data_IF_184221125457
#
_entry.id   IF_184221125457
#
_cell.length_a   1.000
_cell.length_b   1.000
_cell.length_c   1.000
_cell.angle_alpha   90.00
_cell.angle_beta   90.00
_cell.angle_gamma   90.00
#
_symmetry.space_group_name_H-M   'P 1'
#
loop_
_entity.id
_entity.type
_entity.pdbx_description
1 polymer ?
#
# COMPACT_ATOMS: atom_id res chain seq x y z
N UNK A 1 -0.84 5.66 -4.63
CA UNK A 1 -1.87 6.81 -3.54
C UNK A 1 -1.37 8.49 -3.66
N UNK A 2 -0.05 7.78 -2.31
CA UNK A 2 0.79 9.54 -2.50
C UNK A 2 0.80 10.57 -3.93
N UNK A 3 1.35 9.65 -4.76
CA UNK A 3 1.76 10.10 -6.35
C UNK A 3 -0.04 10.96 -6.56
N UNK A 4 -0.62 10.22 -6.35
CA UNK A 4 -2.09 10.94 -6.71
C UNK A 4 -2.70 12.19 -5.46
N UNK A 5 -2.37 11.92 -4.54
CA UNK A 5 -2.76 13.14 -3.69
C UNK A 5 -1.63 14.33 -4.02
N UNK A 6 -0.27 13.94 -4.34
CA UNK A 6 -0.09 15.21 -5.19
C UNK A 6 -0.40 16.42 -6.25
N UNK A 7 -1.56 15.50 -7.00
CA UNK A 7 -2.00 15.90 -8.10
C UNK A 7 -2.97 17.15 -7.55
N UNK A 8 -3.58 16.61 -6.64
CA UNK A 8 -4.56 17.42 -5.57
C UNK A 8 -3.81 18.74 -4.93
N UNK A 9 -2.74 18.69 -4.65
CA UNK A 9 -1.70 19.99 -3.97
C UNK A 9 -1.41 20.93 -4.94
N UNK A 10 -1.05 20.33 -6.16
CA UNK A 10 -0.25 21.63 -6.96
C UNK A 10 -1.33 22.56 -7.26
N UNK A 11 -2.51 22.79 -6.67
CA UNK A 11 -3.68 23.75 -6.40
C UNK A 11 -4.30 24.29 -8.21
N UNK A 12 -3.60 24.58 -8.93
CA UNK A 12 -3.31 24.24 -10.54
C UNK A 12 -4.79 24.00 -11.21
N UNK A 13 -5.52 22.65 -10.48
CA UNK A 13 -6.27 21.56 -11.56
C UNK A 13 -7.43 21.18 -10.17
N UNK A 14 -8.31 22.31 -10.12
CA UNK A 14 -9.51 21.75 -8.32
C UNK A 14 -10.12 20.63 -9.40
N UNK A 15 -9.73 19.48 -10.12
CA UNK A 15 -10.84 18.67 -10.66
C UNK A 15 -10.61 17.28 -9.96
N UNK A 16 -10.23 16.92 -9.32
CA UNK A 16 -9.48 16.19 -8.08
C UNK A 16 -10.12 16.17 -6.55
N UNK A 17 -11.32 15.12 -6.33
CA UNK A 17 -11.09 15.31 -4.81
C UNK A 17 -10.52 14.45 -3.79
N UNK A 18 -11.18 14.48 -2.64
CA UNK A 18 -10.42 13.85 -1.55
C UNK A 18 -10.00 12.36 -1.36
N UNK A 19 -11.41 11.53 -2.05
CA UNK A 19 -11.77 10.27 -1.74
C UNK A 19 -11.04 9.47 -3.28
N UNK A 20 -10.60 8.24 -3.33
CA UNK A 20 -9.61 7.77 -4.11
C UNK A 20 -9.54 6.45 -3.38
N UNK A 21 -9.34 5.16 -4.60
CA UNK A 21 -8.54 4.21 -4.34
C UNK A 21 -7.95 3.73 -5.64
N UNK A 22 -6.76 2.95 -5.18
CA UNK A 22 -5.21 2.44 -6.04
C UNK A 22 -5.07 1.09 -6.22
N UNK A 23 -5.26 0.46 -6.94
CA UNK A 23 -5.54 -0.79 -7.15
C UNK A 23 -3.92 -1.25 -7.92
N UNK A 24 -2.86 -2.08 -7.96
CA UNK A 24 -2.01 -2.24 -8.69
C UNK A 24 -1.84 -3.89 -8.59
N UNK A 25 -1.59 -4.48 -9.98
CA UNK A 25 -1.56 -6.10 -9.76
C UNK A 25 -0.13 -6.12 -10.54
N UNK A 26 0.46 -6.80 -9.71
CA UNK A 26 2.23 -7.36 -9.91
C UNK A 26 2.60 -8.73 -10.27
N UNK A 27 2.78 -9.20 -11.08
CA UNK A 27 2.88 -10.96 -11.30
C UNK A 27 4.60 -10.82 -11.85
N UNK A 28 5.51 -11.44 -10.52
CA UNK A 28 7.11 -11.30 -10.19
C UNK A 28 7.37 -9.92 -10.57
N UNK A 29 7.69 -9.76 -11.48
CA UNK A 29 8.18 -7.89 -11.76
C UNK A 29 6.99 -7.35 -12.79
N UNK A 30 6.71 -8.01 -13.04
CA UNK A 30 5.74 -7.34 -14.40
C UNK A 30 4.84 -6.88 -13.71
N UNK A 31 4.54 -5.36 -13.99
CA UNK A 31 3.60 -4.67 -13.78
C UNK A 31 2.00 -4.87 -14.90
N UNK A 32 1.14 -6.48 -14.71
CA UNK A 32 0.23 -6.36 -14.88
C UNK A 32 -1.38 -5.33 -15.38
N UNK A 33 -1.42 -4.92 -13.91
CA UNK A 33 -2.80 -4.11 -14.11
C UNK A 33 -2.63 -2.62 -13.00
N UNK A 34 -3.31 -1.63 -13.38
CA UNK A 34 -3.35 -0.52 -12.34
C UNK A 34 -4.78 0.16 -13.28
N UNK A 35 -5.92 -0.22 -11.54
CA UNK A 35 -6.78 0.65 -11.29
C UNK A 35 -6.95 1.26 -10.40
N UNK A 36 -7.90 2.58 -10.92
CA UNK A 36 -7.74 4.31 -10.27
C UNK A 36 -9.11 4.60 -10.86
N UNK A 37 -9.96 4.76 -8.94
CA UNK A 37 -11.48 5.22 -9.11
C UNK A 37 -10.76 6.50 -7.92
N UNK A 38 -11.08 7.77 -8.92
CA UNK A 38 -10.70 8.76 -8.62
C UNK A 38 -11.83 9.63 -8.08
N UNK A 39 -12.60 10.26 -7.33
CA UNK A 39 -12.81 11.31 -6.53
C UNK A 39 -12.86 12.52 -7.74
N UNK A 40 -13.70 13.14 -8.57
CA UNK A 40 -13.71 14.50 -9.19
C UNK A 40 -14.63 15.09 -9.19
N UNK A 41 -14.69 16.47 -10.03
CA UNK A 41 -15.50 17.11 -9.75
C UNK A 41 -16.09 17.52 -11.10
N UNK A 42 -17.61 17.86 -10.96
CA UNK A 42 -18.05 17.60 -12.36
C UNK A 42 -17.49 18.33 -13.42
N UNK A 43 -16.57 19.03 -13.25
CA UNK A 43 -16.13 20.09 -14.40
C UNK A 43 -14.82 20.05 -14.47
N UNK A 44 -14.40 18.92 -13.70
CA UNK A 44 -12.90 18.28 -14.15
C UNK A 44 -13.30 17.44 -15.89
N UNK A 45 -11.73 18.37 -16.31
CA UNK A 45 -11.05 17.52 -17.46
C UNK A 45 -10.85 16.05 -17.02
N UNK A 46 -11.83 15.25 -17.90
CA UNK A 46 -11.36 13.71 -17.28
C UNK A 46 -10.55 12.98 -17.87
N UNK A 47 -10.36 13.21 -19.19
CA UNK A 47 -9.29 12.92 -19.93
C UNK A 47 -7.64 13.15 -19.69
N UNK A 48 -7.80 14.80 -19.31
CA UNK A 48 -6.81 14.91 -19.22
C UNK A 48 -5.90 14.64 -17.43
N UNK A 49 -7.05 14.54 -16.23
CA UNK A 49 -7.10 14.17 -15.02
C UNK A 49 -6.27 12.30 -15.39
N UNK A 50 -7.13 11.60 -16.06
CA UNK A 50 -6.49 10.12 -16.65
C UNK A 50 -4.95 10.20 -17.13
N UNK A 51 -4.42 11.18 -18.01
CA UNK A 51 -3.34 11.00 -18.17
C UNK A 51 -2.17 11.57 -17.50
N UNK A 52 -2.55 12.97 -16.51
CA UNK A 52 -1.75 13.32 -15.31
C UNK A 52 -1.50 11.82 -14.01
N UNK A 53 -2.89 11.33 -13.83
CA UNK A 53 -2.71 10.11 -13.05
C UNK A 53 -2.21 8.65 -13.36
N UNK A 54 -2.36 8.81 -14.60
CA UNK A 54 -1.37 7.84 -15.06
C UNK A 54 0.29 7.95 -15.24
N UNK A 55 0.80 8.95 -16.06
CA UNK A 55 2.09 9.64 -15.60
C UNK A 55 2.27 9.52 -14.06
N UNK A 56 1.71 10.31 -13.59
CA UNK A 56 2.26 10.41 -11.89
C UNK A 56 2.62 8.36 -11.13
N UNK A 57 1.64 7.38 -11.71
CA UNK A 57 1.80 6.06 -11.99
C UNK A 57 2.91 5.51 -12.00
N UNK A 58 3.38 5.89 -13.50
CA UNK A 58 4.35 5.85 -14.18
C UNK A 58 5.71 6.16 -14.04
N UNK A 59 5.77 7.67 -12.95
CA UNK A 59 6.89 7.90 -12.34
C UNK A 59 7.37 7.33 -11.03
N UNK A 60 6.27 6.41 -10.37
CA UNK A 60 6.82 5.85 -9.11
C UNK A 60 7.18 4.45 -9.51
N UNK A 61 6.19 3.90 -10.48
CA UNK A 61 7.39 2.64 -11.50
C UNK A 61 8.33 2.89 -11.62
N UNK A 62 8.65 3.74 -12.07
CA UNK A 62 10.39 4.15 -12.52
C UNK A 62 11.08 4.12 -11.30
N UNK A 63 10.75 4.24 -9.99
CA UNK A 63 11.61 4.57 -9.06
C UNK A 63 11.85 2.87 -8.74
N UNK A 64 10.88 2.19 -9.20
CA UNK A 64 11.25 0.62 -8.65
C UNK A 64 11.66 -0.29 -9.90
N UNK A 65 11.49 0.64 -11.35
CA UNK A 65 12.52 -0.18 -12.12
C UNK A 65 13.84 0.24 -12.01
N UNK A 66 13.91 1.35 -11.35
CA UNK A 66 15.56 1.56 -10.85
C UNK A 66 16.08 1.05 -10.06
N UNK A 67 15.49 0.36 -8.39
CA UNK A 67 15.79 -0.06 -7.84
C UNK A 67 15.81 -1.74 -8.25
N UNK A 68 15.61 -2.01 -9.81
CA UNK A 68 15.36 -3.36 -10.05
C UNK A 68 14.19 -4.03 -9.10
N UNK A 69 13.30 -3.64 -8.96
CA UNK A 69 12.17 -4.59 -8.18
C UNK A 69 10.72 -4.39 -8.93
N UNK A 70 10.90 -4.02 -10.12
CA UNK A 70 9.90 -4.14 -11.54
C UNK A 70 10.99 -3.87 -12.52
N UNK A 71 10.14 -4.45 -13.67
CA UNK A 71 10.50 -3.98 -15.25
C UNK A 71 9.55 -2.86 -15.61
N UNK A 72 10.19 -1.92 -16.60
CA UNK A 72 9.88 -1.31 -17.37
C UNK A 72 8.65 -1.43 -17.71
N UNK A 73 7.43 -0.73 -17.68
CA UNK A 73 5.53 -0.76 -18.08
C UNK A 73 6.07 -1.03 -19.67
N UNK A 74 5.50 -1.86 -19.78
CA UNK A 74 5.04 -2.20 -21.44
C UNK A 74 3.74 -1.74 -21.50
N UNK A 75 3.39 -1.38 -23.09
CA UNK A 75 1.70 -0.97 -23.50
C UNK A 75 0.77 -2.24 -23.01
N UNK A 76 1.20 -3.49 -22.89
CA UNK A 76 0.35 -4.34 -22.43
C UNK A 76 -0.42 -4.25 -21.31
N UNK A 77 -0.01 -3.23 -20.36
CA UNK A 77 -0.45 -2.81 -18.73
C UNK A 77 -1.80 -2.28 -18.86
N UNK A 78 -2.51 -3.52 -18.22
CA UNK A 78 -4.09 -3.12 -18.07
C UNK A 78 -4.49 -1.85 -17.35
N UNK A 79 -4.79 -0.62 -17.67
CA UNK A 79 -5.19 0.61 -17.27
C UNK A 79 -6.87 0.86 -16.95
N UNK A 80 -7.28 1.20 -15.71
CA UNK A 80 -8.85 1.12 -15.68
C UNK A 80 -9.02 2.59 -14.71
N UNK A 81 -9.45 3.38 -15.37
CA UNK A 81 -10.10 4.89 -14.28
C UNK A 81 -11.00 5.12 -14.45
N UNK A 82 -11.83 4.52 -13.58
CA UNK A 82 -13.22 4.65 -13.06
C UNK A 82 -13.99 3.36 -13.72
N UNK A 83 -13.64 2.61 -13.72
CA UNK A 83 -14.36 1.78 -14.11
C UNK A 83 -15.98 0.92 -13.87
N UNK A 84 -16.11 2.16 -12.89
CA UNK A 84 -17.89 1.95 -12.16
C UNK A 84 -18.78 2.87 -12.52
N UNK A 85 -17.95 4.02 -13.64
CA UNK A 85 -18.61 5.26 -13.74
C UNK A 85 -17.95 6.13 -13.19
N UNK A 86 -19.11 7.54 -13.20
CA UNK A 86 -18.70 9.02 -12.25
C UNK A 86 -18.42 8.60 -11.14
N UNK A 87 -17.43 9.58 -9.98
CA UNK A 87 -17.00 9.30 -8.95
C UNK A 87 -17.40 10.74 -8.68
N UNK A 88 -18.54 11.41 -8.44
CA UNK A 88 -18.69 12.76 -8.27
C UNK A 88 -18.57 13.00 -6.86
N UNK A 89 -19.26 12.05 -5.47
CA UNK A 89 -19.51 12.13 -4.51
C UNK A 89 -18.53 11.68 -3.63
N UNK A 90 -17.79 11.79 -3.19
CA UNK A 90 -16.82 11.02 -1.94
C UNK A 90 -16.56 10.74 -0.67
N UNK A 91 -16.12 10.95 -0.06
CA UNK A 91 -15.61 10.77 1.39
C UNK A 91 -17.03 10.26 2.52
N UNK A 92 -17.04 11.17 3.57
CA UNK A 92 -18.59 10.67 4.38
C UNK A 92 -19.73 10.49 3.86
N UNK A 93 -19.73 11.49 2.73
CA UNK A 93 -21.21 11.62 1.68
C UNK A 93 -21.31 10.07 1.03
N UNK A 94 -20.41 9.43 0.42
CA UNK A 94 -20.33 8.60 -0.24
C UNK A 94 -20.50 7.06 0.48
N UNK A 95 -19.97 6.78 2.05
CA UNK A 95 -19.89 6.11 2.57
C UNK A 95 -18.99 6.06 4.02
N UNK A 96 -19.55 5.33 4.97
CA UNK A 96 -19.31 5.34 6.47
C UNK A 96 -17.96 4.97 6.87
N UNK A 97 -17.16 6.06 7.28
CA UNK A 97 -15.60 5.55 7.82
C UNK A 97 -15.78 5.28 9.23
N UNK A 98 -15.21 3.92 9.59
CA UNK A 98 -14.36 3.77 11.02
C UNK A 98 -13.38 3.54 10.98
N UNK A 99 -12.50 3.50 12.63
CA UNK A 99 -11.29 3.43 12.59
C UNK A 99 -11.36 1.78 12.56
N UNK A 100 -9.61 1.38 12.02
CA UNK A 100 -9.73 0.05 12.29
C UNK A 100 -10.22 -0.89 10.82
N UNK A 101 -10.82 -0.20 9.98
CA UNK A 101 -10.93 -1.06 9.05
C UNK A 101 -10.17 -1.45 7.57
N UNK A 102 -8.94 -0.59 7.73
CA UNK A 102 -8.00 -0.82 6.23
C UNK A 102 -6.71 -1.90 7.23
N UNK A 103 -6.79 -2.67 7.66
CA UNK A 103 -5.73 -3.51 8.49
C UNK A 103 -4.81 -3.63 7.20
N UNK A 104 -5.11 -4.28 6.52
CA UNK A 104 -4.20 -4.71 5.07
C UNK A 104 -3.35 -3.74 4.40
N UNK A 105 -4.42 -2.73 4.23
CA UNK A 105 -3.72 -1.54 3.37
C UNK A 105 -2.57 -0.52 4.35
N UNK A 106 -2.85 -0.90 5.71
CA UNK A 106 -2.13 -0.22 6.63
C UNK A 106 -0.89 -0.58 7.28
N UNK A 107 -1.04 -2.19 7.13
CA UNK A 107 0.57 -3.00 7.31
C UNK A 107 0.88 -3.57 5.95
N UNK A 108 1.48 -4.51 4.97
CA UNK A 108 2.03 -4.60 4.21
C UNK A 108 1.51 -5.07 2.94
N UNK A 109 -0.07 -4.72 2.94
CA UNK A 109 -0.81 -5.35 2.07
C UNK A 109 -0.81 -6.78 2.37
N UNK A 110 -0.90 -7.82 1.00
CA UNK A 110 -1.53 -9.27 1.19
C UNK A 110 0.32 -9.84 1.13
N UNK A 111 1.16 -9.01 1.56
CA UNK A 111 2.32 -10.27 1.41
C UNK A 111 2.61 -10.35 2.72
N UNK A 112 1.95 -10.33 3.61
CA UNK A 112 2.30 -10.97 4.84
C UNK A 112 1.45 -10.83 6.07
N UNK A 113 1.37 -11.39 6.29
CA UNK A 113 0.33 -11.96 8.11
C UNK A 113 -0.15 -10.93 8.68
N UNK A 114 -1.54 -10.85 8.89
CA UNK A 114 -1.50 -9.76 10.12
C UNK A 114 -2.36 -10.30 11.28
N UNK A 115 -2.09 -9.76 12.76
CA UNK A 115 -2.84 -10.31 13.43
C UNK A 115 -3.82 -10.03 13.68
N UNK A 116 -4.31 -8.48 12.94
CA UNK A 116 -5.64 -8.29 13.11
C UNK A 116 -6.05 -6.99 14.34
N UNK A 117 -4.98 -6.21 14.96
CA UNK A 117 -5.52 -5.29 15.71
C UNK A 117 -4.71 -3.92 14.85
N UNK A 118 -5.49 -2.95 14.64
CA UNK A 118 -5.47 -1.61 13.98
C UNK A 118 -4.39 -0.93 15.54
N UNK A 119 -3.56 0.07 14.74
CA UNK A 119 -2.42 0.80 15.27
C UNK A 119 -3.45 2.51 15.75
N UNK A 120 -4.17 2.90 14.93
CA UNK A 120 -5.40 3.72 14.93
C UNK A 120 -5.55 4.02 16.10
N UNK A 121 -6.27 5.35 16.84
CA UNK A 121 -7.09 5.42 17.63
C UNK A 121 -6.46 4.58 19.05
N UNK A 122 -5.69 4.17 19.36
CA UNK A 122 -5.14 3.48 20.29
C UNK A 122 -3.61 4.05 20.91
N UNK A 123 -3.31 3.85 22.49
CA UNK A 123 -2.40 4.21 23.19
C UNK A 123 -1.11 4.04 22.84
N UNK A 124 0.23 4.22 22.75
CA UNK A 124 1.20 3.18 22.23
C UNK A 124 1.55 2.68 22.63
N UNK A 125 1.53 2.47 24.41
CA UNK A 125 1.86 0.95 24.95
C UNK A 125 0.61 -0.23 24.82
N UNK A 126 -0.28 0.05 23.84
CA UNK A 126 -1.26 -1.06 23.69
C UNK A 126 -0.77 -2.47 22.82
N UNK A 127 -1.09 -3.22 23.72
CA UNK A 127 -0.01 -4.44 23.15
C UNK A 127 0.06 -4.71 21.18
N UNK A 128 -1.23 -4.21 20.51
CA UNK A 128 -1.64 -4.14 19.23
C UNK A 128 -0.65 -3.07 18.77
N UNK A 129 -0.54 -2.13 18.93
CA UNK A 129 0.84 -1.23 18.41
C UNK A 129 2.21 -1.60 18.67
N UNK A 130 2.26 -2.21 20.00
CA UNK A 130 3.88 -2.79 20.78
C UNK A 130 4.47 -3.58 19.65
N UNK A 131 3.53 -4.33 19.32
CA UNK A 131 3.85 -5.83 19.00
C UNK A 131 4.39 -5.66 17.62
N UNK A 132 3.19 -4.86 16.90
CA UNK A 132 3.65 -4.09 15.35
C UNK A 132 5.00 -3.48 15.16
N UNK A 133 5.19 -2.36 16.17
CA UNK A 133 6.29 -1.73 16.13
C UNK A 133 7.74 -2.39 15.95
N UNK A 134 7.56 -3.61 16.94
CA UNK A 134 9.12 -4.19 17.36
C UNK A 134 8.94 -5.24 16.44
N UNK A 135 7.77 -5.85 15.71
CA UNK A 135 8.52 -6.78 14.79
C UNK A 135 8.58 -5.68 13.33
N UNK A 136 8.20 -4.69 13.07
CA UNK A 136 8.66 -3.92 12.03
C UNK A 136 10.58 -3.29 11.89
N UNK A 137 10.47 -3.13 13.34
CA UNK A 137 12.13 -2.65 13.81
C UNK A 137 12.77 -3.61 13.82
N UNK A 138 12.65 -4.77 14.03
CA UNK A 138 13.77 -6.19 14.24
C UNK A 138 13.69 -6.63 12.60
N UNK A 139 12.22 -6.56 11.84
CA UNK A 139 12.59 -7.39 10.25
C UNK A 139 13.25 -6.39 9.62
N UNK A 140 13.51 -4.73 9.70
CA UNK A 140 13.88 -4.06 9.07
C UNK A 140 15.57 -4.44 9.57
N UNK A 141 15.85 -4.43 10.65
CA UNK A 141 16.89 -4.65 10.76
C UNK A 141 17.77 -5.99 10.60
N UNK A 142 17.01 -7.18 10.31
CA UNK A 142 17.52 -8.59 9.79
C UNK A 142 17.60 -8.13 8.41
N UNK A 143 17.17 -7.51 7.63
CA UNK A 143 17.18 -7.19 6.15
C UNK A 143 18.42 -6.09 5.88
N UNK A 144 18.76 -5.37 7.05
CA UNK A 144 19.71 -4.44 6.50
C UNK A 144 21.30 -5.27 7.00
N UNK A 145 20.39 -6.42 8.07
CA UNK A 145 21.68 -6.95 8.21
C UNK A 145 22.68 -7.97 7.16
N UNK A 146 21.62 -8.28 6.15
CA UNK A 146 21.50 -9.06 5.02
C UNK A 146 21.08 -10.13 4.65
N UNK A 147 19.66 -10.62 5.79
CA UNK A 147 18.50 -10.84 5.41
C UNK A 147 17.63 -10.56 3.87
N UNK A 148 17.13 -11.52 3.10
CA UNK A 148 16.72 -11.56 1.91
C UNK A 148 15.15 -10.38 1.93
N UNK A 149 14.42 -12.01 3.21
CA UNK A 149 13.28 -11.55 3.95
C UNK A 149 13.41 -11.85 4.87
N UNK A 150 12.50 -10.62 5.87
CA UNK A 150 12.59 -11.34 7.47
C UNK A 150 10.73 -11.04 7.68
N UNK A 151 10.16 -11.89 8.40
CA UNK A 151 9.02 -12.30 8.81
C UNK A 151 9.13 -12.37 10.35
N UNK A 152 8.53 -10.93 11.09
CA UNK A 152 8.99 -11.69 12.71
C UNK A 152 7.19 -11.29 13.31
N UNK A 153 7.09 -12.20 14.28
CA UNK A 153 6.23 -12.51 15.43
C UNK A 153 6.63 -12.20 16.88
N UNK A 154 5.37 -11.11 17.11
CA UNK A 154 5.84 -10.98 18.21
C UNK A 154 4.45 -10.85 19.56
N UNK A 155 4.64 -12.05 20.61
CA UNK A 155 3.35 -12.13 21.51
C UNK A 155 3.42 -11.66 22.52
N UNK A 156 2.31 -10.76 22.73
CA UNK A 156 2.12 -10.53 24.24
C UNK A 156 0.87 -10.85 24.49
N UNK A 157 0.60 -11.72 25.96
CA UNK A 157 -0.57 -11.43 26.79
C UNK A 157 -0.85 -10.18 27.60
N UNK A 158 -2.32 -10.40 28.11
CA UNK A 158 -2.76 -9.42 28.73
C UNK A 158 -1.89 -9.35 30.01
N UNK A 159 -1.43 -7.78 30.50
CA UNK A 159 -0.53 -7.98 31.27
C UNK A 159 0.51 -8.09 31.58
N UNK A 160 1.28 -8.38 30.04
CA UNK A 160 2.60 -8.70 29.87
C UNK A 160 3.35 -7.00 29.44
N UNK A 161 4.43 -7.05 30.40
CA UNK A 161 5.38 -5.81 30.07
C UNK A 161 6.27 -5.66 28.95
N UNK A 162 6.69 -6.87 28.37
CA UNK A 162 7.40 -7.08 27.82
C UNK A 162 7.18 -8.47 27.19
N UNK A 163 7.44 -8.68 25.35
CA UNK A 163 7.15 -9.70 24.81
C UNK A 163 7.52 -10.66 25.01
N UNK A 164 6.58 -11.66 25.34
CA UNK A 164 6.12 -13.34 25.84
C UNK A 164 7.14 -13.83 25.26
N UNK A 165 7.60 -14.06 23.63
CA UNK A 165 8.31 -14.52 22.92
C UNK A 165 8.12 -13.88 21.56
N UNK A 166 9.00 -13.91 20.56
CA UNK A 166 9.57 -13.31 19.40
C UNK A 166 10.09 -14.58 18.61
N UNK A 167 9.46 -14.72 17.59
CA UNK A 167 10.19 -15.72 16.55
C UNK A 167 10.36 -14.85 15.34
N UNK A 168 11.34 -15.33 14.85
CA UNK A 168 11.78 -15.03 13.16
C UNK A 168 11.86 -16.11 12.54
N UNK A 169 10.69 -15.84 11.35
CA UNK A 169 11.47 -16.62 10.11
C UNK A 169 12.01 -16.06 9.03
N UNK A 170 13.90 -16.34 8.76
CA UNK A 170 14.36 -15.57 7.54
C UNK A 170 13.93 -16.95 6.69
N UNK A 171 12.96 -16.51 5.61
CA UNK A 171 13.26 -17.37 3.79
C UNK A 171 14.97 -16.75 3.49
N UNK A 172 16.16 -17.41 3.70
CA UNK A 172 16.91 -17.40 2.19
C UNK A 172 16.35 -18.03 1.58
N UNK A 173 15.88 -17.18 0.48
CA UNK A 173 15.06 -17.60 -0.93
C UNK A 173 16.64 -18.10 -1.47
N UNK A 174 16.53 -19.50 -1.53
CA UNK A 174 16.78 -20.35 -2.64
C UNK A 174 16.00 -20.53 -3.68
N UNK A 175 15.96 -19.45 -4.78
CA UNK A 175 15.28 -19.06 -6.10
C UNK A 175 14.25 -20.43 -5.92
N UNK A 176 13.31 -20.38 -6.19
CA UNK A 176 12.09 -21.19 -6.46
C UNK A 176 10.89 -20.77 -7.17
N UNK A 177 10.95 -19.30 -7.58
CA UNK A 177 10.52 -19.21 -9.06
C UNK A 177 10.16 -19.71 -10.10
N UNK A 178 12.15 -20.41 -10.07
CA UNK A 178 11.89 -21.29 -11.65
C UNK A 178 11.89 -22.76 -11.52
N UNK A 179 11.09 -23.34 -10.64
CA UNK A 179 10.45 -24.87 -10.60
C UNK A 179 8.86 -25.16 -10.64
N UNK A 180 8.66 -24.48 -12.22
CA UNK A 180 7.42 -24.98 -12.66
C UNK A 180 6.67 -23.98 -13.47
#
# INVERSE_FOLDING_TARGET
MKAIEGLREERRKRWIGPDGKVFVAVRGRRLEAVSLSLHHFVHADWLALCALAKEACLAVAAEYVAAGELEAPGESVDWLFNGAGSFAVGGPLGDNGLSGKKLVAEAYGTAVPIGGGTVHGKDPLKPDVRAQRIAREWAVKRVREGAAEATVWVVFRPGDEEPRWVEESEERIRSSILAR
#
